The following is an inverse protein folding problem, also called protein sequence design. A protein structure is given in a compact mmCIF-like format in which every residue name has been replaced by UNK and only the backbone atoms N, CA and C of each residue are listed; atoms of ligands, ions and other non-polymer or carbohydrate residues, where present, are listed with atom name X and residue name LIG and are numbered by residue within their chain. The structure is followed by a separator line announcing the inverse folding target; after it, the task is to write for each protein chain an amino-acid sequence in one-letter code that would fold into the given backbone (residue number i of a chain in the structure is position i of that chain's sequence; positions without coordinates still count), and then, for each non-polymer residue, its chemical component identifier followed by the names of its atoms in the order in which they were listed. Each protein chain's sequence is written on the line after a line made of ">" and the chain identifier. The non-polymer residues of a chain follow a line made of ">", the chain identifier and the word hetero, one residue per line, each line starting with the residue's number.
data_IF_817166746181
#
_entry.id   IF_817166746181
#
_cell.length_a   1.000
_cell.length_b   1.000
_cell.length_c   1.000
_cell.angle_alpha   90.00
_cell.angle_beta   90.00
_cell.angle_gamma   90.00
#
_symmetry.space_group_name_H-M   'P 1'
#
loop_
_entity.id
_entity.type
_entity.pdbx_description
1 polymer ?
#
# COMPACT_ATOMS: atom_id res chain seq x y z
N UNK A 1 -63.56 61.02 -5.68
CA UNK A 1 -63.20 62.08 -6.38
C UNK A 1 -63.39 62.73 -5.30
N UNK A 2 -62.36 63.83 -5.22
CA UNK A 2 -62.20 65.25 -4.84
C UNK A 2 -61.69 65.23 -3.29
N UNK A 3 -60.77 65.39 -2.30
CA UNK A 3 -59.40 66.68 -2.96
C UNK A 3 -60.38 67.97 -1.96
N UNK A 4 -59.42 68.23 -0.70
CA UNK A 4 -59.12 69.35 -0.86
C UNK A 4 -58.79 69.72 1.07
N UNK A 5 -57.29 70.48 1.50
CA UNK A 5 -57.15 70.44 3.34
C UNK A 5 -57.98 71.54 3.50
N UNK A 6 -57.27 71.91 4.51
CA UNK A 6 -55.80 72.80 4.72
C UNK A 6 -55.33 72.98 6.34
N UNK A 7 -54.14 72.89 6.20
CA UNK A 7 -53.19 73.28 7.58
C UNK A 7 -53.18 73.36 9.06
N UNK A 8 -52.11 72.70 9.60
CA UNK A 8 -52.05 73.37 10.58
C UNK A 8 -50.65 73.47 10.76
N UNK A 9 -50.27 75.11 11.03
CA UNK A 9 -49.01 75.38 11.28
C UNK A 9 -48.07 74.75 12.69
N UNK A 10 -47.17 74.26 12.99
CA UNK A 10 -46.64 74.27 14.19
C UNK A 10 -45.28 74.52 14.27
N UNK A 11 -45.57 76.21 14.84
CA UNK A 11 -44.26 76.36 15.91
C UNK A 11 -42.66 76.09 15.55
N UNK A 12 -41.84 76.85 15.06
CA UNK A 12 -40.57 76.68 15.15
C UNK A 12 -39.86 76.68 16.99
N UNK A 13 -39.95 75.61 17.57
CA UNK A 13 -39.22 75.49 18.50
C UNK A 13 -37.86 75.16 18.68
N UNK A 14 -36.93 76.29 19.11
CA UNK A 14 -35.67 76.27 19.15
C UNK A 14 -35.13 75.54 20.19
N UNK A 15 -34.91 73.94 20.05
CA UNK A 15 -34.13 73.28 21.09
C UNK A 15 -33.95 71.77 20.38
N UNK A 16 -33.22 71.29 19.48
CA UNK A 16 -32.87 70.01 19.61
C UNK A 16 -31.23 70.05 19.43
N UNK A 17 -30.84 69.15 20.64
CA UNK A 17 -29.12 68.82 20.88
C UNK A 17 -28.62 68.02 19.81
N UNK A 18 -27.71 68.75 18.46
CA UNK A 18 -27.02 67.77 17.76
C UNK A 18 -25.87 67.26 18.36
N UNK A 19 -26.18 66.15 17.93
CA UNK A 19 -24.78 65.24 18.49
C UNK A 19 -23.82 65.51 17.80
N UNK A 20 -22.16 65.50 18.25
CA UNK A 20 -21.43 65.26 17.37
C UNK A 20 -21.58 64.39 17.23
N UNK A 21 -20.63 64.56 15.17
CA UNK A 21 -20.51 63.49 14.50
C UNK A 21 -19.15 62.13 14.90
N UNK A 22 -19.69 60.84 15.05
CA UNK A 22 -18.91 59.93 15.33
C UNK A 22 -17.00 59.97 14.89
N UNK A 23 -16.28 60.07 16.56
CA UNK A 23 -14.46 60.16 16.33
C UNK A 23 -14.85 59.36 15.19
N UNK A 24 -13.74 59.38 13.67
CA UNK A 24 -13.42 58.39 12.96
C UNK A 24 -12.77 57.30 13.70
N UNK A 25 -13.48 56.33 14.25
CA UNK A 25 -11.94 55.13 14.63
C UNK A 25 -11.20 54.29 13.65
N UNK A 26 -9.95 54.90 13.99
CA UNK A 26 -8.91 54.51 13.46
C UNK A 26 -8.78 52.44 13.56
N UNK A 27 -9.08 51.94 12.41
CA UNK A 27 -8.82 50.74 12.26
C UNK A 27 -7.89 50.68 12.00
N UNK A 28 -7.06 50.09 13.29
CA UNK A 28 -5.26 49.79 13.49
C UNK A 28 -4.98 48.39 12.06
N UNK A 29 -5.16 48.31 11.48
CA UNK A 29 -4.57 47.00 10.46
C UNK A 29 -3.66 46.62 11.25
N UNK A 30 -4.40 45.28 11.37
CA UNK A 30 -3.80 43.96 11.71
C UNK A 30 -2.47 43.35 11.01
N UNK A 31 -2.24 43.86 9.51
CA UNK A 31 -1.34 43.98 8.69
C UNK A 31 -0.38 44.14 9.27
N UNK A 32 0.58 42.56 9.90
CA UNK A 32 1.92 42.97 9.99
C UNK A 32 3.09 43.22 8.81
N UNK A 33 4.28 44.31 9.20
CA UNK A 33 5.09 44.59 8.17
C UNK A 33 5.75 43.48 7.68
N UNK A 34 5.57 42.17 8.02
CA UNK A 34 6.14 40.77 7.09
C UNK A 34 5.01 40.54 6.48
N UNK A 35 3.66 40.70 6.89
CA UNK A 35 2.54 40.34 5.61
C UNK A 35 2.28 41.05 4.66
N UNK A 36 3.04 42.54 4.46
CA UNK A 36 2.97 43.65 3.66
C UNK A 36 4.06 43.22 2.74
N UNK A 37 5.60 43.09 3.41
CA UNK A 37 6.39 42.86 2.77
C UNK A 37 6.43 40.98 1.69
N UNK A 38 5.99 40.01 2.36
CA UNK A 38 5.86 39.16 1.35
C UNK A 38 4.89 39.22 0.56
N UNK A 39 3.47 40.18 0.17
CA UNK A 39 2.43 40.48 -0.53
C UNK A 39 3.03 41.29 -1.72
N UNK A 40 4.20 41.80 -1.75
CA UNK A 40 4.53 42.64 -2.66
C UNK A 40 6.01 41.94 -3.26
N UNK A 41 6.30 40.53 -2.77
CA UNK A 41 7.67 39.54 -3.24
C UNK A 41 7.03 39.21 -4.63
N UNK A 42 7.31 39.11 -5.51
CA UNK A 42 7.19 38.54 -6.78
C UNK A 42 7.57 37.38 -6.12
N UNK A 43 6.19 36.47 -6.98
CA UNK A 43 5.55 34.80 -7.05
C UNK A 43 7.70 34.23 -6.63
N UNK A 44 8.51 34.29 -7.23
CA UNK A 44 9.62 33.50 -7.49
C UNK A 44 10.46 33.74 -5.95
N UNK A 45 10.09 34.84 -5.86
CA UNK A 45 10.99 35.55 -3.94
C UNK A 45 9.99 34.94 -2.60
N UNK A 46 8.57 34.74 -3.08
CA UNK A 46 8.06 34.41 -2.00
C UNK A 46 8.79 32.77 -0.86
N UNK A 47 8.70 33.04 -0.36
CA UNK A 47 9.86 31.60 0.54
C UNK A 47 8.20 30.73 0.28
N UNK A 48 9.12 29.63 -0.86
CA UNK A 48 8.18 28.49 -0.89
C UNK A 48 7.96 27.67 0.69
N UNK A 49 7.07 27.38 1.14
CA UNK A 49 6.25 27.11 1.99
C UNK A 49 7.28 25.91 1.93
N UNK A 50 8.17 25.35 3.23
CA UNK A 50 8.85 23.97 3.68
C UNK A 50 8.00 22.83 2.62
N UNK A 51 8.74 22.21 1.51
CA UNK A 51 8.05 20.89 1.09
C UNK A 51 7.84 20.05 2.24
N UNK A 52 6.94 19.72 3.17
CA UNK A 52 6.64 19.21 4.35
C UNK A 52 7.17 17.47 4.04
N UNK A 53 6.53 17.50 2.87
CA UNK A 53 7.08 16.29 2.43
C UNK A 53 8.16 15.71 1.46
N UNK A 54 8.72 15.08 1.23
CA UNK A 54 9.92 14.46 0.85
C UNK A 54 9.86 13.18 0.40
N UNK A 55 9.85 12.48 -0.87
CA UNK A 55 10.00 11.89 -1.13
C UNK A 55 11.16 10.62 -1.68
N UNK A 56 11.30 9.40 -1.98
CA UNK A 56 12.35 8.93 -2.04
C UNK A 56 12.02 7.47 -3.08
N UNK A 57 12.77 6.89 -3.46
CA UNK A 57 12.65 5.61 -3.79
C UNK A 57 13.01 4.28 -3.79
N UNK A 58 13.03 3.38 -3.26
CA UNK A 58 13.48 1.64 -2.57
C UNK A 58 13.32 0.73 -3.94
N UNK A 59 14.51 0.30 -4.22
CA UNK A 59 14.61 -0.69 -5.36
C UNK A 59 13.91 -0.59 -6.86
N UNK A 60 13.80 0.22 -7.36
CA UNK A 60 12.88 1.04 -8.46
C UNK A 60 11.03 1.06 -8.11
N UNK A 61 10.40 0.14 -7.14
CA UNK A 61 9.49 -0.16 -7.11
C UNK A 61 8.26 0.13 -5.81
N UNK A 62 8.93 0.65 -5.25
CA UNK A 62 8.40 1.10 -3.57
C UNK A 62 8.86 2.74 -3.55
N UNK A 63 7.75 3.51 -3.40
CA UNK A 63 7.66 4.97 -3.58
C UNK A 63 7.44 5.43 -1.42
N UNK A 64 7.99 6.16 -1.39
CA UNK A 64 8.15 6.17 0.11
C UNK A 64 7.99 8.47 0.18
N UNK A 65 7.17 8.54 0.85
CA UNK A 65 6.69 9.90 1.43
C UNK A 65 6.93 9.88 2.48
N UNK A 66 7.64 10.97 2.93
CA UNK A 66 7.38 11.67 4.40
C UNK A 66 7.20 12.77 4.82
N UNK A 67 6.13 12.99 5.74
CA UNK A 67 5.58 13.96 5.89
C UNK A 67 5.94 14.47 7.53
N UNK A 68 6.56 15.76 7.35
CA UNK A 68 6.85 16.31 8.99
C UNK A 68 5.23 17.50 8.87
N UNK A 69 5.08 17.04 10.69
CA UNK A 69 4.15 18.18 10.69
C UNK A 69 4.45 19.46 10.96
N UNK A 70 3.10 20.55 11.26
CA UNK A 70 4.19 21.95 11.73
C UNK A 70 4.71 22.20 12.71
N UNK A 71 4.71 21.24 13.83
CA UNK A 71 4.93 21.71 15.30
C UNK A 71 6.40 20.53 15.70
N UNK A 72 6.55 20.05 15.24
CA UNK A 72 7.53 18.77 15.16
C UNK A 72 9.68 19.23 15.74
N UNK A 73 9.07 19.09 17.15
CA UNK A 73 10.27 19.55 18.08
C UNK A 73 10.99 18.83 17.74
N UNK A 74 12.75 19.34 17.29
CA UNK A 74 13.78 18.58 16.98
C UNK A 74 14.39 17.68 17.60
N UNK A 75 14.65 16.54 16.97
CA UNK A 75 15.27 15.00 17.38
C UNK A 75 16.46 15.36 18.24
N UNK A 76 16.43 16.04 19.19
CA UNK A 76 17.93 16.17 20.20
C UNK A 76 17.42 15.89 21.72
N UNK A 77 16.12 15.18 22.20
CA UNK A 77 15.83 14.82 23.02
C UNK A 77 15.81 12.81 22.97
N UNK A 78 16.86 12.10 23.16
CA UNK A 78 16.65 10.44 22.74
C UNK A 78 17.44 10.03 23.70
N UNK A 79 16.95 9.32 24.78
CA UNK A 79 17.80 8.85 25.91
C UNK A 79 16.45 7.91 26.60
N UNK A 80 15.38 8.19 26.23
CA UNK A 80 13.89 7.20 26.78
C UNK A 80 13.74 6.06 25.97
N UNK A 81 13.08 4.97 26.52
CA UNK A 81 12.19 4.14 25.55
C UNK A 81 11.29 4.42 25.51
N UNK A 82 10.80 5.27 23.71
CA UNK A 82 9.60 5.55 23.18
C UNK A 82 8.47 4.75 23.46
N UNK A 83 7.65 4.66 24.09
CA UNK A 83 6.46 3.88 23.37
C UNK A 83 5.61 4.24 22.19
N UNK A 84 6.35 3.83 20.82
CA UNK A 84 5.74 4.19 19.66
C UNK A 84 4.50 3.62 19.73
N UNK A 85 3.68 4.80 19.62
CA UNK A 85 2.00 4.65 19.36
C UNK A 85 2.37 4.56 17.90
N UNK A 86 2.03 3.35 17.34
CA UNK A 86 2.35 3.94 15.73
C UNK A 86 1.27 4.16 15.33
N UNK A 87 0.98 5.37 15.01
CA UNK A 87 0.11 6.01 14.34
C UNK A 87 0.12 6.63 12.70
N UNK A 88 1.56 6.03 12.01
CA UNK A 88 2.28 7.17 11.42
C UNK A 88 2.60 6.89 10.07
N UNK A 89 2.06 5.60 9.46
CA UNK A 89 2.20 5.45 7.86
C UNK A 89 1.19 4.58 7.60
N UNK A 90 1.11 5.17 5.85
CA UNK A 90 0.15 4.57 4.84
C UNK A 90 0.53 3.47 4.17
N UNK A 91 0.46 1.82 3.70
CA UNK A 91 0.43 1.53 2.99
C UNK A 91 -0.16 1.41 1.97
N UNK A 92 0.38 1.77 0.26
CA UNK A 92 -0.67 1.37 -0.63
C UNK A 92 -0.05 0.26 -1.39
N UNK A 93 -1.24 -0.54 -2.54
CA UNK A 93 -0.87 -1.02 -4.05
C UNK A 93 -0.80 -0.07 -5.05
N UNK A 94 0.29 0.31 -5.41
CA UNK A 94 -0.20 1.43 -6.31
C UNK A 94 0.22 0.80 -8.32
N UNK A 95 -0.73 -0.33 -8.59
CA UNK A 95 0.02 -0.83 -10.06
C UNK A 95 0.22 0.08 -11.34
N UNK A 96 -0.19 1.29 -10.93
CA UNK A 96 -0.32 2.10 -12.49
C UNK A 96 0.14 3.49 -12.42
N UNK A 97 1.47 3.32 -11.11
CA UNK A 97 2.64 4.01 -11.10
C UNK A 97 3.66 3.30 -11.80
N UNK A 98 4.73 3.74 -12.56
CA UNK A 98 5.59 3.10 -12.89
C UNK A 98 6.97 3.88 -12.35
N UNK A 99 7.76 3.37 -11.54
CA UNK A 99 9.13 4.63 -11.18
C UNK A 99 10.44 4.19 -11.66
N UNK A 100 10.56 2.90 -12.85
CA UNK A 100 11.09 2.86 -13.82
C UNK A 100 11.52 3.95 -14.75
N UNK A 101 12.25 5.28 -14.43
CA UNK A 101 12.37 6.39 -14.72
C UNK A 101 13.48 7.18 -14.20
N UNK A 102 14.62 6.07 -14.27
CA UNK A 102 16.29 7.06 -14.61
C UNK A 102 16.46 7.21 -16.18
N UNK A 103 15.71 6.58 -17.01
CA UNK A 103 15.74 6.73 -18.51
C UNK A 103 14.64 7.54 -19.40
N UNK A 104 15.65 8.18 -20.05
CA UNK A 104 14.80 9.72 -20.70
C UNK A 104 13.68 8.91 -21.89
N UNK A 105 13.49 8.35 -21.88
CA UNK A 105 12.10 7.60 -22.36
C UNK A 105 11.07 7.15 -21.78
N UNK A 106 10.59 7.19 -20.49
CA UNK A 106 9.33 7.12 -19.52
C UNK A 106 8.50 7.59 -20.04
N UNK A 107 7.27 6.65 -20.68
CA UNK A 107 6.12 7.42 -21.26
C UNK A 107 5.27 8.99 -20.38
N UNK A 108 5.03 9.85 -20.84
CA UNK A 108 4.50 10.97 -20.32
C UNK A 108 3.59 10.48 -19.05
N UNK A 109 2.63 9.25 -19.80
CA UNK A 109 1.59 9.73 -19.22
C UNK A 109 2.00 8.94 -17.03
N UNK A 110 3.21 7.85 -17.15
CA UNK A 110 3.67 7.57 -16.01
C UNK A 110 4.38 8.52 -15.25
N UNK A 111 4.81 9.40 -15.92
CA UNK A 111 5.53 10.46 -15.18
C UNK A 111 4.39 11.15 -14.35
N UNK A 112 3.10 11.79 -15.48
CA UNK A 112 1.62 12.15 -15.02
C UNK A 112 1.37 11.57 -13.70
N UNK A 113 1.00 10.22 -13.90
CA UNK A 113 0.43 9.80 -12.88
C UNK A 113 1.61 9.46 -11.34
N UNK A 114 2.59 9.91 -11.82
CA UNK A 114 3.81 10.22 -10.55
C UNK A 114 3.40 11.16 -9.90
N UNK A 115 3.19 12.05 -10.85
CA UNK A 115 3.26 13.41 -10.08
C UNK A 115 1.70 13.96 -9.56
N UNK A 116 0.36 13.22 -10.44
CA UNK A 116 -0.78 13.59 -9.53
C UNK A 116 -0.96 12.83 -8.10
N UNK A 117 -0.41 11.27 -8.30
CA UNK A 117 -0.47 10.61 -7.04
C UNK A 117 0.70 11.41 -5.62
N UNK A 118 1.40 11.78 -6.02
CA UNK A 118 2.54 12.38 -5.13
C UNK A 118 1.79 13.93 -4.53
N UNK A 119 1.08 14.30 -5.61
CA UNK A 119 0.26 16.18 -5.31
C UNK A 119 -1.10 15.40 -3.99
N UNK A 120 -1.92 14.23 -4.70
CA UNK A 120 -2.75 13.93 -4.30
C UNK A 120 -1.92 13.65 -2.55
N UNK A 121 -1.54 12.85 -2.25
CA UNK A 121 -0.87 12.09 -1.05
C UNK A 121 -0.31 13.25 -0.07
N UNK A 122 0.56 14.21 -0.82
CA UNK A 122 0.96 15.74 -0.18
C UNK A 122 -0.64 16.32 0.57
N UNK A 123 -1.61 16.36 -0.35
CA UNK A 123 -2.61 16.95 0.19
C UNK A 123 -3.37 16.49 1.33
N UNK A 124 -3.64 15.18 1.23
CA UNK A 124 -4.22 14.33 2.67
C UNK A 124 -3.32 14.56 3.69
N UNK A 125 -1.70 14.16 3.31
CA UNK A 125 -0.88 14.41 4.69
C UNK A 125 -1.18 15.61 5.26
N UNK A 126 -0.99 16.23 4.22
CA UNK A 126 -1.11 18.11 4.79
C UNK A 126 -2.47 18.32 5.65
N UNK A 127 -3.69 17.74 5.15
CA UNK A 127 -4.86 18.10 5.79
C UNK A 127 -4.84 17.06 7.27
N UNK A 128 -4.46 16.15 7.15
CA UNK A 128 -4.08 15.05 8.44
C UNK A 128 -3.63 15.49 9.57
N UNK A 129 -2.38 16.60 9.49
CA UNK A 129 -1.34 17.55 9.90
C UNK A 129 -0.51 16.64 10.85
N UNK A 130 -0.22 14.99 10.71
CA UNK A 130 0.38 14.27 11.82
C UNK A 130 1.89 13.76 10.79
N UNK A 131 2.65 13.33 11.65
CA UNK A 131 4.04 13.09 11.40
C UNK A 131 4.45 11.52 10.34
N UNK A 132 3.35 11.36 9.19
CA UNK A 132 3.15 10.19 8.96
C UNK A 132 3.82 9.62 7.43
N UNK A 133 4.37 8.79 7.43
CA UNK A 133 5.10 8.14 5.95
C UNK A 133 3.66 7.33 5.10
N UNK A 134 4.01 7.73 4.21
CA UNK A 134 3.48 6.87 2.99
C UNK A 134 4.37 5.60 2.47
N UNK A 135 4.27 4.62 2.20
CA UNK A 135 4.87 3.59 1.67
C UNK A 135 3.72 3.00 0.24
N UNK A 136 4.29 3.19 -1.37
CA UNK A 136 3.50 2.88 -1.80
C UNK A 136 4.20 1.64 -3.22
N UNK A 137 3.42 0.60 -2.99
CA UNK A 137 4.23 -0.34 -3.67
C UNK A 137 3.64 -0.72 -5.09
N UNK A 138 4.58 0.12 -6.09
CA UNK A 138 4.20 0.46 -8.11
C UNK A 138 4.31 -1.18 -8.63
N UNK A 139 5.34 -1.97 -7.77
CA UNK A 139 5.40 -3.68 -8.58
C UNK A 139 4.84 -4.71 -8.08
N UNK A 140 4.43 -6.07 -8.60
CA UNK A 140 4.17 -7.35 -7.83
C UNK A 140 5.56 -8.01 -7.45
N UNK A 141 6.28 -7.58 -6.73
CA UNK A 141 7.09 -7.73 -5.53
C UNK A 141 6.90 -8.09 -4.45
N UNK A 142 8.11 -8.37 -3.46
CA UNK A 142 7.75 -7.97 -2.09
C UNK A 142 7.24 -7.03 -1.36
N UNK A 143 7.24 -6.21 -1.80
CA UNK A 143 6.46 -4.42 -1.40
C UNK A 143 5.43 -4.89 -1.24
N UNK A 144 4.13 -5.19 -2.34
CA UNK A 144 3.31 -5.32 -2.91
C UNK A 144 2.47 -6.24 -1.39
N UNK A 145 1.33 -5.70 -0.93
CA UNK A 145 0.79 -6.21 0.22
C UNK A 145 -0.07 -8.10 -0.88
N UNK A 146 -0.15 -9.12 -0.50
CA UNK A 146 -0.19 -9.30 0.98
C UNK A 146 1.28 -9.34 1.66
N UNK A 147 2.33 -9.09 0.91
CA UNK A 147 3.53 -9.30 1.28
C UNK A 147 3.75 -8.15 2.25
N UNK A 148 5.29 -8.73 3.07
CA UNK A 148 5.72 -7.98 4.28
C UNK A 148 6.82 -7.08 3.65
N UNK A 149 6.76 -6.61 2.67
CA UNK A 149 8.17 -5.63 2.16
C UNK A 149 7.91 -4.49 2.60
N UNK A 150 6.75 -4.32 2.42
CA UNK A 150 7.00 -2.40 3.13
C UNK A 150 6.91 -2.51 4.47
N UNK A 151 6.42 -3.24 5.30
CA UNK A 151 6.53 -3.59 6.71
C UNK A 151 8.25 -3.22 6.87
N UNK A 152 8.90 -4.27 6.44
CA UNK A 152 9.93 -4.62 6.96
C UNK A 152 10.77 -2.85 6.43
N UNK A 153 10.47 -2.45 5.49
CA UNK A 153 11.10 -1.02 4.97
C UNK A 153 10.81 0.18 6.05
N UNK A 154 9.61 -0.20 6.32
CA UNK A 154 8.97 0.89 7.62
C UNK A 154 9.93 0.61 8.83
N UNK A 155 10.08 -0.72 9.45
CA UNK A 155 10.97 -0.98 10.37
C UNK A 155 12.41 -0.33 10.14
N UNK A 156 13.27 -0.59 8.92
CA UNK A 156 14.31 -0.37 8.61
C UNK A 156 14.70 1.19 8.70
N UNK A 157 13.67 2.05 8.20
CA UNK A 157 13.88 3.34 7.78
C UNK A 157 13.40 3.89 9.34
N UNK A 158 12.81 3.75 9.97
CA UNK A 158 13.13 4.01 11.80
C UNK A 158 13.81 3.51 13.03
N UNK A 159 15.15 2.61 12.35
CA UNK A 159 15.73 1.69 13.15
C UNK A 159 15.32 0.69 13.67
N UNK A 160 13.80 0.18 13.57
CA UNK A 160 13.84 -0.67 14.34
C UNK A 160 13.98 -2.07 13.47
N UNK A 161 14.84 -2.43 12.83
CA UNK A 161 14.95 -3.73 12.20
C UNK A 161 14.92 -5.05 13.10
N UNK A 162 14.96 -5.87 12.39
CA UNK A 162 14.73 -7.24 12.54
C UNK A 162 14.98 -7.75 13.93
N UNK A 163 15.84 -6.76 14.85
CA UNK A 163 16.16 -7.37 16.25
C UNK A 163 14.74 -8.00 16.97
N UNK A 164 14.90 -9.18 17.85
CA UNK A 164 13.18 -9.61 18.70
C UNK A 164 12.88 -8.36 19.97
N UNK A 165 11.64 -8.54 19.63
CA UNK A 165 10.84 -7.22 20.92
C UNK A 165 11.47 -5.49 20.31
N UNK A 166 11.57 -5.21 19.42
CA UNK A 166 11.60 -4.01 18.66
C UNK A 166 10.18 -3.43 18.54
N UNK A 167 8.78 -4.26 18.33
CA UNK A 167 7.94 -3.47 18.01
C UNK A 167 6.89 -4.68 18.78
N UNK A 168 6.19 -4.27 19.44
CA UNK A 168 5.01 -5.12 20.13
C UNK A 168 3.70 -5.07 18.84
N UNK A 169 3.84 -6.19 18.93
CA UNK A 169 3.08 -6.73 17.34
C UNK A 169 2.03 -6.84 18.03
N UNK A 170 1.08 -7.41 19.51
CA UNK A 170 0.32 -7.77 20.10
C UNK A 170 -0.82 -6.28 19.78
N UNK A 171 0.07 -5.28 20.60
CA UNK A 171 -0.54 -4.08 20.47
C UNK A 171 -0.50 -3.18 18.94
N UNK A 172 0.08 -3.83 18.04
CA UNK A 172 -0.45 -3.31 16.83
C UNK A 172 -1.21 -4.01 16.19
N UNK A 173 -1.49 -2.83 15.32
CA UNK A 173 -2.68 -3.20 13.96
C UNK A 173 -3.14 -2.98 12.96
N UNK A 174 -3.36 -3.17 11.94
CA UNK A 174 -3.43 -2.47 10.81
C UNK A 174 -4.72 -2.03 10.47
N UNK A 175 -4.82 -1.45 10.00
CA UNK A 175 -6.77 -0.63 9.64
C UNK A 175 -6.77 -0.24 7.70
N UNK A 176 -7.37 -1.18 7.41
CA UNK A 176 -7.69 -1.37 5.91
C UNK A 176 -8.67 -1.86 5.16
N UNK A 177 -9.67 -1.17 3.85
CA UNK A 177 -10.59 -1.65 3.22
C UNK A 177 -10.68 -2.82 2.33
N UNK A 178 -9.48 -3.56 2.05
CA UNK A 178 -9.01 -4.42 1.14
C UNK A 178 -9.52 -5.94 2.22
N UNK A 179 -10.04 -6.06 3.15
CA UNK A 179 -10.61 -7.33 4.36
C UNK A 179 -11.54 -8.83 3.29
N UNK A 180 -11.51 -8.78 1.79
CA UNK A 180 -12.24 -9.85 1.82
C UNK A 180 -13.81 -9.67 1.82
N UNK A 181 -14.41 -9.05 2.39
CA UNK A 181 -15.79 -9.41 3.10
C UNK A 181 -16.73 -9.50 1.68
N UNK A 182 -17.57 -9.95 2.03
CA UNK A 182 -18.51 -10.81 0.90
C UNK A 182 -19.39 -9.37 0.84
N UNK A 183 -19.57 -9.22 -0.65
CA UNK A 183 -21.08 -9.08 -0.92
C UNK A 183 -22.39 -9.55 -0.38
N UNK A 184 -23.23 -8.10 -0.34
CA UNK A 184 -24.12 -8.50 0.52
C UNK A 184 -25.53 -7.63 -0.27
N UNK A 185 -26.79 -7.18 -0.65
CA UNK A 185 -28.24 -6.59 -1.54
C UNK A 185 -27.57 -5.47 -1.03
N UNK A 186 -26.82 -4.50 0.34
CA UNK A 186 -26.38 -3.56 0.47
C UNK A 186 -25.35 -2.79 -0.24
N UNK A 187 -23.92 -4.00 0.19
CA UNK A 187 -22.64 -3.97 -0.04
C UNK A 187 -21.87 -4.60 -0.93
N UNK A 188 -21.09 -3.87 -2.08
CA UNK A 188 -20.51 -4.91 -2.55
C UNK A 188 -18.92 -5.56 -2.02
N UNK A 189 -18.82 -6.89 -2.73
CA UNK A 189 -18.08 -7.47 -2.43
C UNK A 189 -16.51 -6.78 -2.43
N UNK A 190 -15.90 -6.86 -1.67
CA UNK A 190 -14.54 -6.49 -1.86
C UNK A 190 -13.43 -6.58 -2.93
N UNK A 191 -12.76 -5.77 -3.58
CA UNK A 191 -11.89 -5.87 -4.59
C UNK A 191 -10.67 -7.28 -4.38
N UNK A 192 -10.52 -7.14 -3.11
CA UNK A 192 -9.22 -8.04 -2.58
C UNK A 192 -9.45 -8.08 -0.51
N UNK A 193 -8.64 -9.37 -0.58
CA UNK A 193 -8.20 -9.30 0.60
C UNK A 193 -6.63 -9.13 1.43
N UNK A 194 -6.05 -8.45 0.46
CA UNK A 194 -4.90 -8.31 0.53
C UNK A 194 -4.27 -7.51 1.55
N UNK A 195 -5.17 -6.39 2.24
CA UNK A 195 -4.72 -5.70 3.83
C UNK A 195 -4.72 -6.80 4.97
N UNK A 196 -5.79 -7.60 4.74
CA UNK A 196 -6.19 -8.67 5.69
C UNK A 196 -4.84 -9.62 5.96
N UNK A 197 -4.92 -9.95 4.76
CA UNK A 197 -3.51 -11.17 4.79
C UNK A 197 -2.10 -10.42 5.08
N UNK A 198 -1.85 -9.01 4.73
CA UNK A 198 -0.78 -8.37 5.44
C UNK A 198 -0.84 -8.40 6.74
N UNK A 199 -1.61 -8.04 7.14
CA UNK A 199 -1.79 -8.18 8.91
C UNK A 199 -1.69 -9.82 9.54
N UNK A 200 -2.28 -10.32 8.77
CA UNK A 200 -1.83 -11.96 9.11
C UNK A 200 -0.44 -12.62 9.25
N UNK A 201 0.57 -11.91 7.59
CA UNK A 201 1.73 -12.30 7.37
C UNK A 201 2.56 -11.81 8.56
N UNK A 202 2.21 -10.38 9.23
CA UNK A 202 3.10 -9.55 9.80
C UNK A 202 3.22 -10.38 10.94
N UNK A 203 1.85 -10.42 11.45
CA UNK A 203 1.10 -11.08 12.53
C UNK A 203 0.60 -10.09 13.78
N UNK A 204 -0.04 -9.14 13.04
CA UNK A 204 -0.64 -8.08 14.17
C UNK A 204 -2.11 -8.15 13.95
N UNK A 205 -3.02 -7.31 14.82
CA UNK A 205 -4.56 -7.14 14.80
C UNK A 205 -4.59 -6.42 13.26
N UNK A 206 -5.97 -6.78 12.60
CA UNK A 206 -6.70 -6.14 11.47
C UNK A 206 -7.96 -6.18 12.05
N UNK A 207 -8.45 -4.89 11.39
CA UNK A 207 -9.57 -3.88 11.09
C UNK A 207 -9.92 -3.56 10.10
N UNK A 208 -11.46 -3.23 9.54
CA UNK A 208 -11.74 -2.51 8.46
C UNK A 208 -12.21 -1.22 9.30
N UNK A 209 -11.90 0.07 7.87
CA UNK A 209 -12.44 1.46 8.45
C UNK A 209 -13.71 1.47 9.42
N UNK A 210 -14.37 0.22 8.69
CA UNK A 210 -15.71 1.17 9.66
C UNK A 210 -15.86 -0.06 11.68
N UNK A 211 -15.31 -1.36 11.38
CA UNK A 211 -14.78 -1.87 12.41
C UNK A 211 -14.12 -0.59 13.34
N UNK A 212 -12.93 0.35 12.90
CA UNK A 212 -12.20 0.72 13.77
C UNK A 212 -12.84 2.12 14.26
N UNK A 213 -13.26 3.05 13.09
CA UNK A 213 -13.48 4.36 12.81
C UNK A 213 -15.27 4.62 13.61
N UNK A 214 -15.66 3.17 13.07
CA UNK A 214 -17.07 3.68 13.53
C UNK A 214 -17.57 2.90 14.69
N UNK A 215 -16.88 1.82 14.58
CA UNK A 215 -17.69 0.83 15.95
C UNK A 215 -18.22 0.24 15.30
N UNK A 216 -18.17 -0.16 13.90
CA UNK A 216 -19.19 -1.26 13.10
C UNK A 216 -18.49 -2.77 13.97
N UNK A 217 -19.55 -3.69 13.81
CA UNK A 217 -19.25 -5.00 14.29
C UNK A 217 -18.67 -6.21 13.25
N UNK A 218 -17.77 -6.65 13.33
CA UNK A 218 -17.31 -7.25 12.07
C UNK A 218 -18.07 -8.49 11.21
N UNK A 219 -17.62 -7.92 9.75
CA UNK A 219 -18.39 -8.29 8.56
C UNK A 219 -18.02 -9.39 8.03
N UNK A 220 -18.66 -10.38 7.50
CA UNK A 220 -17.92 -12.19 7.38
C UNK A 220 -17.07 -11.41 5.72
N UNK A 221 -16.20 -12.40 5.74
CA UNK A 221 -15.35 -12.45 4.76
C UNK A 221 -14.88 -13.97 4.57
N UNK A 222 -14.36 -14.52 3.15
CA UNK A 222 -13.49 -15.83 2.64
C UNK A 222 -12.64 -15.22 2.49
N UNK A 223 -11.95 -16.43 2.43
CA UNK A 223 -10.25 -16.23 2.51
C UNK A 223 -10.46 -17.27 0.90
N UNK A 224 -10.21 -17.12 -0.19
CA UNK A 224 -10.46 -18.64 -1.26
C UNK A 224 -9.14 -19.64 -1.43
N UNK A 225 -8.64 -18.83 -0.21
CA UNK A 225 -7.32 -20.07 -0.35
C UNK A 225 -6.27 -19.69 1.12
N UNK A 226 -6.46 -20.58 2.18
CA UNK A 226 -5.28 -20.27 3.60
C UNK A 226 -4.09 -21.59 3.41
N UNK A 227 -3.12 -20.57 3.21
CA UNK A 227 -1.57 -21.61 3.23
C UNK A 227 -1.19 -22.16 4.54
N UNK A 228 -1.71 -21.58 5.53
CA UNK A 228 -1.51 -22.19 7.22
C UNK A 228 -2.63 -23.44 7.39
N UNK A 229 -4.10 -23.22 6.81
CA UNK A 229 -4.75 -24.63 6.85
C UNK A 229 -4.25 -25.66 5.85
N UNK A 230 -3.92 -25.10 4.85
CA UNK A 230 -3.56 -26.08 3.38
C UNK A 230 -2.29 -27.03 4.31
N UNK A 231 -1.42 -26.37 4.92
CA UNK A 231 -0.52 -26.84 5.03
C UNK A 231 -0.38 -28.27 6.67
N UNK A 232 -1.44 -27.62 7.24
CA UNK A 232 -1.84 -28.09 8.40
C UNK A 232 -2.84 -29.18 7.98
N UNK A 233 -3.45 -29.37 7.38
CA UNK A 233 -4.39 -30.44 6.49
C UNK A 233 -3.12 -31.26 5.92
N UNK A 234 -2.04 -30.68 4.80
CA UNK A 234 -1.01 -31.26 4.70
C UNK A 234 -0.08 -32.46 5.72
N UNK A 235 0.66 -31.46 6.57
CA UNK A 235 1.06 -32.29 7.85
C UNK A 235 0.19 -33.19 8.18
N UNK A 236 -1.45 -32.91 8.55
CA UNK A 236 -2.00 -33.73 9.04
C UNK A 236 -2.08 -35.17 8.30
N UNK A 237 -2.12 -35.36 6.88
CA UNK A 237 -2.02 -36.24 6.04
C UNK A 237 -0.60 -36.97 5.95
N UNK A 238 0.26 -36.48 6.36
CA UNK A 238 1.72 -37.36 6.50
C UNK A 238 1.34 -37.75 7.72
N UNK A 239 1.13 -38.93 7.70
CA UNK A 239 1.54 -40.42 8.68
C UNK A 239 2.68 -40.55 8.54
N UNK A 240 3.44 -41.13 9.67
CA UNK A 240 4.81 -40.96 9.55
C UNK A 240 5.16 -42.60 8.65
N UNK A 241 4.01 -43.34 7.93
CA UNK A 241 4.24 -44.29 6.74
C UNK A 241 4.39 -43.76 5.51
N UNK A 242 5.65 -42.84 5.57
CA UNK A 242 6.45 -42.70 3.99
C UNK A 242 6.19 -41.85 3.64
N UNK A 243 7.02 -41.02 3.86
CA UNK A 243 7.12 -39.24 3.21
C UNK A 243 6.64 -40.15 1.14
N UNK A 244 5.87 -39.46 0.59
CA UNK A 244 5.29 -39.46 -0.50
C UNK A 244 6.79 -39.01 -1.59
N UNK A 245 7.54 -40.06 -1.40
CA UNK A 245 8.95 -40.22 -1.87
C UNK A 245 8.50 -41.06 -3.18
N UNK A 246 8.58 -40.37 -4.41
CA UNK A 246 8.57 -41.24 -5.75
C UNK A 246 9.55 -42.38 -5.35
N UNK A 247 9.27 -43.17 -5.70
CA UNK A 247 10.02 -44.47 -5.45
C UNK A 247 10.20 -45.15 -6.93
N UNK A 248 11.23 -45.36 -7.74
CA UNK A 248 11.39 -45.78 -9.19
C UNK A 248 10.97 -47.82 -8.73
N UNK A 249 10.01 -47.51 -9.29
CA UNK A 249 9.60 -49.25 -9.76
C UNK A 249 10.09 -50.71 -10.67
N UNK A 250 10.40 -49.30 -12.41
CA UNK A 250 10.39 -49.91 -13.30
C UNK A 250 12.02 -49.39 -13.55
N UNK A 251 12.92 -50.86 -14.10
CA UNK A 251 14.05 -50.11 -14.59
C UNK A 251 13.81 -48.91 -15.62
N UNK A 252 12.87 -49.02 -16.28
CA UNK A 252 12.47 -47.97 -17.45
C UNK A 252 11.02 -47.50 -17.30
N UNK A 253 10.52 -46.31 -17.63
CA UNK A 253 9.57 -46.27 -17.35
C UNK A 253 9.11 -44.73 -18.48
N UNK A 254 7.97 -43.88 -17.93
CA UNK A 254 7.95 -42.97 -18.14
C UNK A 254 6.90 -42.09 -17.52
N UNK A 255 7.76 -40.69 -16.67
CA UNK A 255 6.55 -40.29 -15.58
C UNK A 255 6.42 -38.70 -16.41
N UNK A 256 5.05 -38.44 -16.49
CA UNK A 256 3.84 -37.01 -16.57
C UNK A 256 3.79 -36.52 -15.65
N UNK A 257 4.78 -35.17 -15.76
CA UNK A 257 4.48 -34.03 -14.65
C UNK A 257 3.49 -33.22 -14.79
N UNK A 258 1.97 -33.16 -14.50
CA UNK A 258 0.89 -32.52 -14.98
C UNK A 258 0.44 -31.56 -13.86
N UNK A 259 0.07 -30.24 -13.97
CA UNK A 259 -0.22 -29.49 -13.38
C UNK A 259 0.06 -27.87 -13.74
N UNK A 260 -0.30 -26.77 -13.07
CA UNK A 260 -0.71 -25.73 -13.54
C UNK A 260 1.37 -24.88 -14.20
N UNK A 261 1.32 -23.74 -14.20
CA UNK A 261 2.73 -23.09 -14.16
C UNK A 261 3.07 -22.38 -12.96
N UNK A 262 4.11 -22.90 -12.62
CA UNK A 262 4.70 -22.21 -11.15
C UNK A 262 4.05 -23.29 -10.05
N UNK A 263 3.37 -25.04 -9.88
CA UNK A 263 3.48 -25.49 -9.11
C UNK A 263 4.20 -26.61 -8.54
N UNK A 264 5.76 -26.18 -8.92
CA UNK A 264 6.89 -26.90 -8.24
C UNK A 264 6.96 -28.05 -9.53
N UNK A 265 6.70 -28.30 -10.58
CA UNK A 265 6.91 -29.50 -10.93
C UNK A 265 8.23 -29.58 -11.53
N UNK A 266 9.29 -28.25 -11.91
CA UNK A 266 10.86 -28.81 -12.19
C UNK A 266 11.14 -28.19 -11.06
N UNK A 267 10.91 -27.78 -9.95
CA UNK A 267 11.64 -28.29 -8.55
C UNK A 267 11.18 -29.43 -8.02
N UNK A 268 10.12 -30.11 -8.29
CA UNK A 268 10.34 -31.91 -8.17
C UNK A 268 10.72 -32.95 -8.71
N UNK A 269 11.00 -32.58 -10.24
CA UNK A 269 11.81 -33.32 -11.10
C UNK A 269 13.64 -33.28 -10.85
N UNK A 270 13.67 -32.00 -10.49
CA UNK A 270 15.38 -31.70 -10.05
C UNK A 270 15.29 -32.67 -9.04
N UNK A 271 15.07 -32.54 -7.83
CA UNK A 271 14.99 -32.93 -6.56
C UNK A 271 14.70 -34.19 -6.53
N UNK A 272 14.00 -34.99 -7.15
CA UNK A 272 13.11 -36.44 -6.86
C UNK A 272 13.75 -37.57 -8.59
N UNK A 273 13.33 -37.00 -9.40
CA UNK A 273 13.26 -37.35 -10.58
C UNK A 273 15.03 -37.70 -11.20
N UNK A 274 15.78 -36.45 -11.25
CA UNK A 274 17.06 -36.93 -11.71
C UNK A 274 18.05 -37.44 -11.12
N UNK A 275 17.70 -37.26 -9.56
CA UNK A 275 18.68 -38.08 -8.69
C UNK A 275 18.47 -39.85 -9.13
N UNK A 276 17.50 -40.34 -9.80
CA UNK A 276 17.03 -41.83 -9.91
C UNK A 276 17.25 -41.99 -11.31
N UNK A 277 17.82 -40.70 -12.27
CA UNK A 277 18.73 -41.27 -13.36
C UNK A 277 17.61 -41.34 -14.54
N UNK A 278 16.43 -40.27 -14.19
CA UNK A 278 15.48 -39.91 -15.08
C UNK A 278 15.74 -39.02 -16.09
N UNK A 279 15.42 -38.89 -17.27
CA UNK A 279 15.90 -37.49 -18.28
C UNK A 279 14.95 -36.76 -18.34
N UNK A 280 14.84 -35.82 -18.87
CA UNK A 280 14.23 -34.57 -19.10
C UNK A 280 13.69 -34.36 -20.28
N UNK A 281 12.67 -34.06 -20.80
CA UNK A 281 11.88 -33.82 -21.51
C UNK A 281 10.90 -32.41 -21.60
N UNK A 282 11.23 -31.93 -22.20
CA UNK A 282 10.95 -29.97 -22.03
C UNK A 282 10.48 -29.78 -23.47
N UNK A 283 8.99 -29.46 -23.50
CA UNK A 283 8.35 -28.69 -24.55
C UNK A 283 8.86 -27.35 -24.83
N UNK A 284 8.78 -26.80 -23.81
CA UNK A 284 9.74 -25.79 -24.13
C UNK A 284 10.46 -25.42 -24.34
N UNK A 285 11.42 -26.26 -24.55
CA UNK A 285 12.84 -26.19 -25.59
C UNK A 285 13.04 -26.71 -26.36
N UNK A 286 12.18 -27.96 -26.69
CA UNK A 286 11.62 -28.62 -27.71
C UNK A 286 10.94 -28.02 -29.31
N UNK A 287 10.00 -27.13 -28.64
CA UNK A 287 9.11 -26.83 -29.00
C UNK A 287 8.15 -27.17 -29.69
N UNK A 288 8.64 -28.37 -30.35
CA UNK A 288 7.04 -29.00 -30.93
C UNK A 288 6.89 -30.67 -30.02
N UNK A 289 5.22 -30.93 -29.82
CA UNK A 289 5.27 -32.35 -29.93
C UNK A 289 5.75 -33.27 -30.28
N UNK A 290 5.75 -33.40 -31.76
CA UNK A 290 6.99 -34.29 -32.79
C UNK A 290 8.10 -34.81 -32.12
N UNK A 291 8.95 -33.25 -31.36
CA UNK A 291 10.26 -33.68 -31.19
C UNK A 291 10.46 -34.33 -30.08
N UNK A 292 9.04 -34.11 -28.86
CA UNK A 292 9.43 -34.61 -27.72
C UNK A 292 9.04 -35.91 -27.68
N UNK A 293 8.30 -36.18 -28.50
CA UNK A 293 7.88 -37.74 -28.63
C UNK A 293 9.05 -38.65 -29.44
N UNK A 294 9.93 -37.67 -30.21
CA UNK A 294 11.61 -38.49 -30.79
C UNK A 294 12.65 -38.81 -29.75
N UNK A 295 12.77 -37.08 -28.77
CA UNK A 295 13.55 -37.51 -27.65
C UNK A 295 13.28 -38.61 -27.03
N UNK A 296 11.94 -38.57 -26.95
CA UNK A 296 11.41 -39.95 -25.92
C UNK A 296 11.47 -41.48 -26.09
N UNK A 297 11.53 -41.56 -27.34
CA UNK A 297 11.54 -42.48 -27.97
C UNK A 297 13.40 -43.28 -28.22
N UNK A 298 13.82 -41.97 -28.60
CA UNK A 298 15.28 -42.14 -28.53
C UNK A 298 16.24 -43.05 -27.38
N UNK A 299 15.58 -42.17 -26.42
CA UNK A 299 15.86 -42.17 -24.88
C UNK A 299 15.54 -43.70 -23.82
N UNK A 300 14.22 -43.92 -24.33
CA UNK A 300 13.61 -45.54 -24.29
C UNK A 300 14.35 -46.68 -25.00
N UNK A 301 14.33 -46.43 -26.29
CA UNK A 301 15.30 -47.40 -27.15
C UNK A 301 16.67 -47.52 -26.39
N UNK A 302 17.33 -46.90 -25.64
CA UNK A 302 18.62 -46.65 -25.05
C UNK A 302 18.73 -47.30 -23.23
N UNK A 303 17.47 -47.53 -22.76
CA UNK A 303 16.67 -48.27 -21.82
C UNK A 303 16.81 -47.07 -20.70
N UNK A 304 16.56 -45.62 -20.69
CA UNK A 304 17.04 -44.58 -20.16
C UNK A 304 15.50 -44.23 -19.84
N UNK A 305 14.76 -44.45 -18.21
CA UNK A 305 14.00 -43.92 -18.13
C UNK A 305 13.32 -42.17 -18.06
N UNK A 306 12.30 -41.52 -18.56
CA UNK A 306 12.21 -40.57 -18.20
C UNK A 306 11.09 -39.78 -17.82
N UNK A 307 11.65 -38.26 -17.67
CA UNK A 307 10.12 -37.79 -17.30
C UNK A 307 9.85 -36.12 -18.27
N UNK A 308 8.49 -36.55 -18.63
CA UNK A 308 7.68 -35.73 -19.41
C UNK A 308 7.31 -34.31 -18.60
N UNK A 309 7.43 -33.08 -18.68
CA UNK A 309 7.15 -32.08 -18.22
C UNK A 309 6.76 -30.59 -19.16
N UNK A 310 5.91 -30.13 -18.74
CA UNK A 310 5.71 -28.90 -19.46
C UNK A 310 5.44 -27.43 -18.35
#
# INVERSE_FOLDING_TARGET
>A
MSDQAPSLKRVHTADRSISPPPVKRRQQSTTTTKAVADFFKPSSQKPKPAEKTSWSVVKDSLLVGKHEAADAMPATEADQPRKIAIFDFVLSNQSGISLKSNNSKAPKADLKRLSDFKAKATSILTQLDLPICIYAATAKDEFRKPRTGMWRQLLDDRGLGDAPGTVDLEKSMFVGDAAGRSGSTTATKDFSCSDRDFAANVGIAFHTPEEYFLGEGPKPFVRDFDPTKFLGEVAGAATDAVPLLFSKKNPVDIVILCGSPGAGKSTFYWKHLKPLGYERINQDILKTRDKCLKVAADFLGESVPVAIGM
#
